data_IF_936068659039
#
_entry.id   IF_936068659039
#
_cell.length_a   1.000
_cell.length_b   1.000
_cell.length_c   1.000
_cell.angle_alpha   90.00
_cell.angle_beta   90.00
_cell.angle_gamma   90.00
#
_symmetry.space_group_name_H-M   'P 1'
#
loop_
_entity.id
_entity.type
_entity.pdbx_description
1 polymer ?
#
# COMPACT_ATOMS: atom_id res chain seq x y z
N UNK A 1 18.27 -25.45 9.85
CA UNK A 1 17.52 -26.37 9.94
C UNK A 1 17.62 -26.88 8.15
N UNK A 2 16.99 -27.63 8.07
CA UNK A 2 18.15 -28.53 6.71
C UNK A 2 16.99 -28.83 5.70
N UNK A 3 16.94 -28.66 4.22
CA UNK A 3 15.78 -28.82 3.32
C UNK A 3 15.33 -30.29 3.54
N UNK A 4 15.69 -31.54 3.95
CA UNK A 4 15.29 -32.85 4.34
C UNK A 4 14.36 -32.50 5.42
N UNK A 5 14.68 -31.58 6.83
CA UNK A 5 13.93 -31.29 7.86
C UNK A 5 12.54 -30.90 7.70
N UNK A 6 12.73 -29.75 6.95
CA UNK A 6 11.35 -29.28 6.19
C UNK A 6 10.36 -30.03 5.65
N UNK A 7 11.16 -30.80 4.73
CA UNK A 7 10.50 -31.77 3.10
C UNK A 7 9.63 -32.69 4.54
N UNK A 8 10.22 -33.28 5.66
CA UNK A 8 9.32 -34.04 6.49
C UNK A 8 8.63 -33.57 7.40
N UNK A 9 8.58 -32.09 7.75
CA UNK A 9 7.44 -31.44 8.36
C UNK A 9 6.55 -31.29 7.45
N UNK A 10 6.65 -30.94 6.31
CA UNK A 10 5.60 -30.39 5.25
C UNK A 10 4.78 -31.53 4.95
N UNK A 11 5.33 -32.57 4.90
CA UNK A 11 4.88 -33.81 4.56
C UNK A 11 3.91 -34.66 5.82
N UNK A 12 4.33 -33.92 7.56
CA UNK A 12 3.69 -34.57 8.22
C UNK A 12 2.43 -33.68 8.76
N UNK A 13 2.83 -32.49 8.10
CA UNK A 13 0.99 -31.87 8.25
C UNK A 13 0.23 -32.24 7.61
N UNK A 14 -0.87 -32.61 8.73
CA UNK A 14 -2.19 -32.98 8.48
C UNK A 14 -3.23 -31.82 8.14
N UNK A 15 -3.97 -32.64 6.58
CA UNK A 15 -4.33 -31.58 5.85
C UNK A 15 -5.83 -31.35 6.96
N UNK A 16 -6.39 -30.32 7.28
CA UNK A 16 -7.50 -30.40 7.98
C UNK A 16 -8.91 -30.82 6.82
N UNK A 17 -9.26 -31.52 7.55
CA UNK A 17 -10.69 -32.25 6.75
C UNK A 17 -11.75 -30.92 7.05
N UNK A 18 -12.22 -30.92 5.80
CA UNK A 18 -13.28 -30.09 5.01
C UNK A 18 -14.14 -30.75 4.71
N UNK A 19 -15.35 -30.86 5.47
CA UNK A 19 -16.86 -31.38 5.37
C UNK A 19 -17.29 -30.41 4.25
N UNK A 20 -18.51 -31.36 3.60
CA UNK A 20 -19.76 -30.53 3.10
C UNK A 20 -20.19 -29.11 3.75
N UNK A 21 -20.67 -29.22 5.37
CA UNK A 21 -20.77 -28.25 5.97
C UNK A 21 -19.86 -27.25 5.75
N UNK A 22 -18.95 -27.52 6.25
CA UNK A 22 -17.90 -26.04 5.84
C UNK A 22 -18.04 -25.22 4.43
N UNK A 23 -17.61 -26.41 3.60
CA UNK A 23 -17.63 -25.76 1.91
C UNK A 23 -19.28 -24.47 2.02
N UNK A 24 -20.40 -25.08 2.52
CA UNK A 24 -21.62 -24.63 2.33
C UNK A 24 -21.91 -23.57 3.36
N UNK A 25 -20.87 -23.44 4.66
CA UNK A 25 -20.62 -22.20 5.24
C UNK A 25 -19.88 -21.14 4.59
N UNK A 26 -18.94 -21.14 4.06
CA UNK A 26 -17.94 -20.95 3.46
C UNK A 26 -18.63 -19.51 2.30
N UNK A 27 -18.74 -20.47 1.32
CA UNK A 27 -19.67 -20.10 0.42
C UNK A 27 -21.00 -18.68 0.48
N UNK A 28 -21.63 -19.23 1.68
CA UNK A 28 -22.47 -18.33 2.22
C UNK A 28 -22.63 -16.92 3.29
N UNK A 29 -21.18 -17.29 3.30
CA UNK A 29 -19.97 -16.16 4.15
C UNK A 29 -19.48 -15.37 3.40
N UNK A 30 -19.26 -15.42 2.26
CA UNK A 30 -18.68 -14.37 1.16
C UNK A 30 -20.12 -13.89 0.57
N UNK A 31 -20.91 -14.68 0.14
CA UNK A 31 -22.24 -14.16 -0.81
C UNK A 31 -22.52 -13.25 -0.03
N UNK A 32 -22.56 -13.15 1.47
CA UNK A 32 -23.11 -12.42 2.52
C UNK A 32 -22.70 -11.12 2.13
N UNK A 33 -21.48 -11.08 2.37
CA UNK A 33 -20.76 -9.91 2.37
C UNK A 33 -20.47 -9.19 1.16
N UNK A 34 -20.49 -10.12 -0.22
CA UNK A 34 -20.86 -9.47 -1.46
C UNK A 34 -22.01 -8.41 -1.74
N UNK A 35 -23.80 -8.99 -1.21
CA UNK A 35 -24.93 -8.28 -1.39
C UNK A 35 -24.86 -7.19 -0.40
N UNK A 36 -23.44 -6.87 0.07
CA UNK A 36 -23.91 -5.48 1.27
C UNK A 36 -23.45 -3.81 0.38
N UNK A 37 -23.50 -4.05 -0.82
CA UNK A 37 -22.77 -3.37 -1.78
C UNK A 37 -23.86 -2.38 -2.60
N UNK A 38 -24.70 -2.07 -2.19
CA UNK A 38 -25.77 -1.28 -2.69
C UNK A 38 -24.90 -0.26 -2.89
N UNK A 39 -24.85 0.90 -3.51
CA UNK A 39 -24.82 2.00 -3.09
C UNK A 39 -26.38 3.25 -3.18
N UNK A 40 -26.84 3.91 -2.12
CA UNK A 40 -27.71 3.98 -2.18
C UNK A 40 -27.48 5.62 -2.67
N UNK A 41 -27.90 5.53 -3.89
CA UNK A 41 -27.63 7.60 -4.43
C UNK A 41 -29.24 8.12 -4.50
N UNK A 42 -29.54 8.62 -3.67
CA UNK A 42 -30.86 9.56 -3.15
C UNK A 42 -30.82 10.33 -2.28
N UNK A 43 -30.22 11.60 -2.29
CA UNK A 43 -31.16 12.80 -1.79
C UNK A 43 -30.35 14.10 -2.59
N UNK A 44 -30.93 14.61 -3.04
CA UNK A 44 -30.88 16.15 -3.76
C UNK A 44 -31.03 17.24 -2.28
N UNK A 45 -29.78 18.70 -2.13
CA UNK A 45 -31.24 19.80 -1.56
C UNK A 45 -30.56 21.05 -2.29
N UNK A 46 -31.19 21.47 -3.99
CA UNK A 46 -31.13 22.40 -4.13
C UNK A 46 -29.73 24.24 -4.43
N UNK A 47 -30.43 24.39 -5.18
CA UNK A 47 -29.45 25.74 -5.41
C UNK A 47 -30.00 26.94 -4.96
N UNK A 48 -28.75 27.77 -5.35
CA UNK A 48 -28.42 29.17 -5.14
C UNK A 48 -29.85 30.36 -4.81
N UNK A 49 -29.54 31.71 -4.55
CA UNK A 49 -28.68 32.41 -5.44
C UNK A 49 -27.83 33.92 -4.62
N UNK A 50 -27.25 34.38 -5.87
CA UNK A 50 -26.49 35.68 -6.45
C UNK A 50 -27.20 36.79 -5.09
N UNK A 51 -26.09 37.85 -4.90
CA UNK A 51 -26.07 39.70 -4.34
C UNK A 51 -25.54 39.72 -2.73
N UNK A 52 -24.54 40.77 -2.78
CA UNK A 52 -24.54 42.35 -3.69
C UNK A 52 -23.05 42.76 -3.20
N UNK A 53 -22.06 43.29 -3.98
CA UNK A 53 -21.42 44.49 -3.77
C UNK A 53 -21.27 45.54 -2.50
N UNK A 54 -20.32 45.62 -2.01
CA UNK A 54 -19.48 46.79 -1.29
C UNK A 54 -19.32 46.98 -0.58
N UNK A 55 -17.41 47.40 0.00
CA UNK A 55 -17.24 48.19 0.29
C UNK A 55 -16.57 48.37 1.94
N UNK A 56 -15.40 48.19 2.18
CA UNK A 56 -14.51 49.23 2.95
C UNK A 56 -13.22 48.37 3.50
N UNK A 57 -12.25 48.23 2.56
CA UNK A 57 -11.07 49.25 2.77
C UNK A 57 -10.32 49.54 4.40
N UNK A 58 -9.15 48.82 4.02
CA UNK A 58 -7.60 48.80 5.52
C UNK A 58 -6.98 47.73 5.71
N UNK A 59 -6.07 46.94 5.27
CA UNK A 59 -5.47 46.37 5.91
C UNK A 59 -5.13 44.63 5.81
N UNK A 60 -5.57 44.25 4.38
CA UNK A 60 -5.60 43.03 4.44
C UNK A 60 -4.92 42.21 2.88
N UNK A 61 -3.96 43.19 2.65
CA UNK A 61 -3.13 42.33 1.78
C UNK A 61 -2.01 41.11 1.76
N UNK A 62 -1.75 40.86 2.78
CA UNK A 62 -0.49 40.08 3.60
C UNK A 62 -1.31 39.00 3.91
N UNK A 63 -2.49 39.03 4.45
CA UNK A 63 -3.34 37.54 4.73
C UNK A 63 -3.89 36.90 4.45
N UNK A 64 -4.20 37.46 2.91
CA UNK A 64 -4.65 36.51 2.17
C UNK A 64 -4.05 35.72 1.32
N UNK A 65 -2.57 36.14 0.61
CA UNK A 65 -1.82 35.30 0.18
C UNK A 65 -1.36 33.79 1.53
N UNK A 66 -1.35 34.36 3.00
CA UNK A 66 -0.89 33.13 3.61
C UNK A 66 -2.10 31.93 3.43
N UNK A 67 -3.44 32.54 3.58
CA UNK A 67 -4.29 31.40 3.51
C UNK A 67 -4.91 30.91 2.61
N UNK A 68 -4.23 31.97 0.89
CA UNK A 68 -4.51 31.37 0.10
C UNK A 68 -3.13 30.02 -0.51
N UNK A 69 -2.01 30.53 0.09
CA UNK A 69 -0.77 29.23 -0.23
C UNK A 69 -1.10 28.21 0.84
N UNK A 70 -1.70 28.80 2.08
CA UNK A 70 -2.05 26.96 2.92
C UNK A 70 -3.30 26.53 2.47
N UNK A 71 -4.17 26.97 1.77
CA UNK A 71 -5.60 26.29 1.28
C UNK A 71 -5.06 25.63 0.09
N UNK A 72 -3.87 26.05 -1.08
CA UNK A 72 -3.97 25.31 -2.14
C UNK A 72 -2.50 24.55 -2.02
N UNK A 73 -1.66 24.45 -1.07
CA UNK A 73 -0.41 23.65 -0.32
C UNK A 73 -0.92 22.64 0.51
N UNK A 74 -1.94 22.85 0.93
CA UNK A 74 -2.68 21.33 1.95
C UNK A 74 -3.32 20.45 0.38
N UNK A 75 -3.91 21.21 -0.48
CA UNK A 75 -4.31 20.37 -1.42
C UNK A 75 -3.68 19.30 -2.67
N UNK A 76 -2.62 19.96 -2.51
CA UNK A 76 -1.37 19.01 -3.57
C UNK A 76 -1.15 17.70 -3.15
N UNK A 77 -1.27 17.59 -1.67
CA UNK A 77 -1.17 15.97 -1.34
C UNK A 77 -2.03 15.15 -1.84
N UNK A 78 -2.99 15.53 -3.04
CA UNK A 78 -4.29 14.22 -3.36
C UNK A 78 -4.09 13.64 -4.57
N UNK A 79 -2.22 13.29 -5.54
CA UNK A 79 -2.58 12.54 -5.67
C UNK A 79 -1.56 11.25 -5.04
N UNK A 80 -2.51 10.58 -4.64
CA UNK A 80 -1.92 9.51 -3.76
C UNK A 80 -2.35 8.25 -4.20
N UNK A 81 -1.80 7.49 -5.53
CA UNK A 81 -2.07 6.96 -7.01
C UNK A 81 -0.58 6.90 -7.47
N UNK A 82 0.47 5.55 -7.38
CA UNK A 82 1.38 5.28 -8.19
C UNK A 82 0.69 6.07 -9.59
N UNK A 83 1.86 6.95 -10.42
CA UNK A 83 1.53 7.66 -11.62
C UNK A 83 2.39 6.75 -12.58
N UNK A 84 2.14 6.40 -13.79
CA UNK A 84 3.07 5.70 -14.05
C UNK A 84 4.70 6.25 -14.49
N UNK A 85 4.76 7.35 -14.62
CA UNK A 85 6.33 7.69 -13.92
C UNK A 85 6.99 7.34 -12.61
N UNK A 86 6.22 7.33 -11.91
CA UNK A 86 7.13 7.09 -10.75
C UNK A 86 7.05 5.72 -10.55
N UNK A 87 6.60 4.72 -11.60
CA UNK A 87 6.85 3.71 -11.42
C UNK A 87 8.02 2.99 -12.87
N UNK A 88 7.83 4.00 -13.56
CA UNK A 88 9.04 3.97 -14.31
C UNK A 88 10.32 4.14 -13.92
N UNK A 89 10.36 5.33 -12.82
CA UNK A 89 11.63 6.05 -12.29
C UNK A 89 11.81 4.80 -11.02
N UNK A 90 11.11 4.45 -10.64
CA UNK A 90 11.42 3.22 -9.46
C UNK A 90 12.32 2.15 -9.97
N UNK A 91 11.97 1.60 -11.42
CA UNK A 91 12.11 0.44 -11.90
C UNK A 91 13.52 0.71 -12.41
N UNK A 92 13.77 1.82 -13.51
CA UNK A 92 14.73 2.23 -13.96
C UNK A 92 16.05 1.83 -12.00
N UNK A 93 15.42 2.74 -11.20
CA UNK A 93 16.21 2.75 -9.69
C UNK A 93 16.84 1.80 -9.33
N UNK A 94 15.86 0.71 -9.16
CA UNK A 94 15.62 -0.46 -8.62
C UNK A 94 16.88 -1.54 -9.51
N UNK A 95 16.79 -1.26 -11.19
CA UNK A 95 17.91 -2.47 -12.01
C UNK A 95 19.33 -1.80 -11.73
N UNK A 96 19.38 -0.27 -11.52
CA UNK A 96 20.70 0.54 -11.26
C UNK A 96 21.32 -0.27 -10.12
N UNK A 97 20.46 -0.19 -8.49
CA UNK A 97 21.52 -0.98 -7.64
C UNK A 97 21.01 -2.47 -8.11
N UNK A 98 20.16 -3.55 -8.59
CA UNK A 98 20.79 -4.93 -8.60
C UNK A 98 22.01 -4.75 -9.12
N UNK A 99 22.51 -4.21 -10.39
CA UNK A 99 23.36 -4.32 -10.94
C UNK A 99 24.61 -4.49 -10.11
N UNK A 100 24.63 -3.01 -9.09
CA UNK A 100 25.66 -3.14 -8.08
C UNK A 100 25.80 -4.23 -6.36
N UNK A 101 24.38 -4.56 -6.45
CA UNK A 101 24.21 -5.54 -5.05
C UNK A 101 23.34 -6.42 -5.96
N UNK A 102 24.21 -7.96 -6.27
CA UNK A 102 23.35 -9.07 -7.19
C UNK A 102 22.79 -9.68 -5.82
N UNK A 103 21.13 -10.22 -5.96
CA UNK A 103 21.04 -10.93 -4.91
C UNK A 103 21.14 -10.39 -3.49
N UNK A 104 21.58 -9.46 -3.68
CA UNK A 104 21.20 -8.81 -1.64
C UNK A 104 20.44 -7.99 -1.41
N UNK A 105 19.80 -6.98 -2.17
CA UNK A 105 18.80 -5.94 -2.01
C UNK A 105 17.97 -6.82 -1.15
N UNK A 106 17.26 -6.41 0.07
CA UNK A 106 16.23 -6.84 0.78
C UNK A 106 15.10 -5.69 0.48
N UNK A 107 15.10 -4.15 0.89
CA UNK A 107 14.56 -3.36 0.43
C UNK A 107 15.23 -2.13 -0.50
N UNK A 108 14.75 -1.12 -0.79
CA UNK A 108 15.31 -0.11 -0.93
C UNK A 108 13.61 1.13 -0.61
N UNK A 109 14.22 1.67 0.55
CA UNK A 109 13.20 2.74 1.51
C UNK A 109 13.51 4.34 1.23
N UNK A 110 12.34 4.67 0.85
CA UNK A 110 11.85 6.18 0.72
C UNK A 110 11.11 6.92 1.43
N UNK A 111 11.63 7.42 2.77
CA UNK A 111 11.00 7.46 3.87
C UNK A 111 11.95 9.15 4.01
N UNK A 112 11.66 10.19 5.06
CA UNK A 112 11.53 11.32 5.37
C UNK A 112 13.28 11.56 5.49
N UNK A 113 14.10 10.68 5.64
CA UNK A 113 15.76 10.87 5.99
C UNK A 113 15.81 10.64 4.68
N UNK A 114 15.00 10.15 3.60
CA UNK A 114 15.64 10.21 2.11
C UNK A 114 15.90 8.74 1.88
N UNK A 115 16.00 8.33 0.52
CA UNK A 115 16.54 6.97 0.02
C UNK A 115 17.35 6.18 0.64
N UNK A 116 17.21 4.99 1.50
CA UNK A 116 18.37 4.07 1.68
C UNK A 116 18.25 2.95 1.65
N UNK A 117 19.47 1.80 1.28
CA UNK A 117 19.37 0.61 1.02
C UNK A 117 19.13 -0.18 2.32
N UNK A 118 18.29 -1.36 2.47
CA UNK A 118 18.64 -2.50 3.22
C UNK A 118 19.26 -3.73 2.17
N UNK A 119 20.21 -4.09 2.91
CA UNK A 119 21.05 -4.96 1.90
C UNK A 119 20.73 -6.42 3.27
N UNK A 120 21.21 -7.72 2.70
CA UNK A 120 21.39 -8.77 3.46
C UNK A 120 23.39 -8.75 2.81
N UNK A 121 23.49 -9.74 4.14
CA UNK A 121 25.08 -9.48 4.50
C UNK A 121 25.52 -10.51 3.33
N UNK A 122 24.61 -11.29 2.50
CA UNK A 122 24.99 -12.73 1.56
C UNK A 122 24.41 -12.31 0.50
N UNK A 123 24.67 -12.47 -0.84
CA UNK A 123 23.79 -12.53 -1.85
C UNK A 123 22.69 -13.87 -1.71
N UNK A 124 21.79 -13.54 -1.05
CA UNK A 124 20.65 -15.21 -0.80
C UNK A 124 19.36 -14.25 -0.72
N UNK A 125 19.17 -13.01 -0.98
CA UNK A 125 17.71 -12.55 -1.52
C UNK A 125 17.30 -12.95 -2.74
N UNK A 126 15.99 -13.97 -2.33
CA UNK A 126 15.12 -14.75 -3.97
C UNK A 126 15.01 -13.60 -4.79
N UNK A 127 14.91 -13.94 -5.96
CA UNK A 127 15.09 -13.11 -7.28
C UNK A 127 13.11 -13.51 -7.60
N UNK A 128 12.83 -12.64 -6.83
CA UNK A 128 10.96 -12.72 -7.10
C UNK A 128 11.02 -11.43 -7.73
N UNK A 129 9.79 -11.03 -8.77
CA UNK A 129 9.54 -9.69 -9.09
C UNK A 129 9.40 -8.91 -8.11
N UNK A 130 10.08 -7.61 -7.99
CA UNK A 130 10.52 -6.32 -7.72
C UNK A 130 8.94 -5.92 -6.89
N UNK A 131 8.38 -5.37 -5.95
CA UNK A 131 6.86 -4.97 -5.65
C UNK A 131 6.94 -3.05 -5.36
N UNK A 132 6.69 -2.94 -5.77
CA UNK A 132 6.50 -1.33 -4.95
C UNK A 132 5.42 -1.30 -4.16
N UNK A 133 5.80 -0.58 -3.03
CA UNK A 133 4.81 -0.58 -1.66
C UNK A 133 5.18 0.84 -1.12
N UNK A 134 3.94 1.63 -0.77
CA UNK A 134 3.52 3.27 0.12
C UNK A 134 2.58 2.69 0.66
N UNK A 135 3.11 2.90 2.03
CA UNK A 135 2.30 3.17 3.39
C UNK A 135 2.46 4.61 3.84
N UNK A 136 0.85 5.13 3.86
CA UNK A 136 0.97 6.67 4.69
C UNK A 136 -0.17 6.61 5.81
N UNK A 137 0.35 6.85 6.66
CA UNK A 137 -0.38 6.98 7.88
C UNK A 137 0.28 8.51 9.02
N UNK A 138 -0.51 8.39 10.05
CA UNK A 138 0.47 9.88 10.85
C UNK A 138 1.52 10.25 11.27
N UNK A 139 2.49 9.08 10.66
CA UNK A 139 3.93 9.33 11.06
C UNK A 139 4.21 10.14 9.69
N UNK A 140 3.53 9.96 8.73
CA UNK A 140 3.87 10.04 6.86
C UNK A 140 3.62 9.17 6.18
N UNK A 141 4.20 9.45 4.94
CA UNK A 141 4.35 8.71 3.69
C UNK A 141 5.94 7.64 3.88
N UNK A 142 6.16 6.40 3.58
CA UNK A 142 7.09 5.79 3.16
C UNK A 142 6.79 4.77 2.46
N UNK A 143 7.75 4.99 1.73
CA UNK A 143 7.75 3.99 0.20
C UNK A 143 8.78 2.70 0.18
N UNK A 144 8.55 1.41 -0.41
CA UNK A 144 9.89 0.63 -0.47
C UNK A 144 9.48 0.07 -1.87
N UNK A 145 10.77 -0.20 -2.36
CA UNK A 145 11.03 -1.51 -3.32
C UNK A 145 11.19 -2.46 -2.77
N UNK A 146 10.43 -2.95 -3.14
CA UNK A 146 11.06 -4.81 -1.77
C UNK A 146 10.13 -6.19 -2.75
N UNK A 147 10.33 -7.27 -1.89
CA UNK A 147 9.80 -8.55 -2.79
C UNK A 147 8.64 -9.23 -1.62
N UNK A 148 8.27 -9.97 -2.19
CA UNK A 148 7.73 -11.41 -1.66
C UNK A 148 8.49 -11.84 -0.31
N UNK A 149 7.81 -12.21 0.70
CA UNK A 149 8.09 -12.59 1.91
C UNK A 149 8.89 -11.53 2.40
N UNK A 150 9.50 -10.28 2.00
CA UNK A 150 10.31 -9.46 3.23
C UNK A 150 9.29 -9.16 4.65
N UNK A 151 10.07 -8.49 5.12
CA UNK A 151 8.93 -7.69 6.30
C UNK A 151 9.55 -5.89 6.16
N UNK A 152 8.76 -5.07 6.24
CA UNK A 152 8.80 -3.44 6.35
C UNK A 152 8.45 -2.74 7.22
N UNK A 153 9.01 -1.61 7.94
CA UNK A 153 8.14 -1.09 9.06
C UNK A 153 7.64 0.52 8.90
N UNK A 154 6.38 0.57 9.23
CA UNK A 154 5.95 1.50 8.87
C UNK A 154 4.50 1.91 9.92
N UNK A 155 4.46 3.20 10.15
CA UNK A 155 3.76 3.43 11.76
C UNK A 155 3.60 2.91 12.84
N UNK A 156 4.74 2.96 13.44
CA UNK A 156 4.98 1.85 14.08
C UNK A 156 4.59 -0.02 14.20
N UNK A 157 3.80 -0.38 12.75
CA UNK A 157 4.04 -1.69 12.87
C UNK A 157 5.14 -2.23 11.73
N UNK A 158 4.91 -3.70 12.00
CA UNK A 158 5.78 -4.59 11.04
C UNK A 158 4.99 -5.29 10.22
N UNK A 159 5.13 -5.47 8.87
CA UNK A 159 4.15 -5.96 8.07
C UNK A 159 5.46 -6.51 7.00
N UNK A 160 4.55 -8.22 6.96
CA UNK A 160 4.83 -8.93 5.60
C UNK A 160 4.47 -8.18 4.78
N UNK A 161 5.23 -8.69 3.13
CA UNK A 161 4.39 -8.41 2.09
C UNK A 161 4.68 -9.29 1.40
N UNK A 162 3.34 -9.36 0.73
CA UNK A 162 3.43 -11.26 -0.05
C UNK A 162 3.25 -10.73 -1.53
N UNK A 163 2.87 -11.33 -2.66
CA UNK A 163 2.68 -11.09 -3.68
C UNK A 163 1.75 -12.81 -4.00
N UNK A 164 0.71 -12.53 -4.88
CA UNK A 164 -0.09 -13.92 -5.13
C UNK A 164 0.34 -14.22 -6.27
N UNK A 165 0.26 -15.29 -7.10
CA UNK A 165 0.64 -15.68 -8.30
C UNK A 165 0.28 -14.71 -9.56
N UNK A 166 -1.03 -14.30 -9.21
CA UNK A 166 -1.68 -13.13 -9.90
C UNK A 166 -1.52 -11.93 -10.16
N UNK A 167 -0.01 -11.71 -9.11
CA UNK A 167 0.61 -10.30 -9.00
C UNK A 167 -0.10 -9.28 -7.96
N UNK A 168 -1.22 -10.16 -6.79
CA UNK A 168 -1.72 -8.81 -6.41
C UNK A 168 -0.86 -8.88 -5.32
N UNK A 169 -0.91 -7.96 -4.43
CA UNK A 169 0.26 -7.74 -3.47
C UNK A 169 -0.58 -7.47 -1.99
N UNK A 170 -0.19 -8.67 -1.37
CA UNK A 170 -1.00 -8.16 0.34
C UNK A 170 -0.11 -7.92 0.97
N UNK A 171 -0.21 -6.84 2.10
CA UNK A 171 0.65 -6.95 3.54
C UNK A 171 -0.25 -7.24 4.82
N UNK A 172 0.64 -7.94 6.08
CA UNK A 172 0.25 -8.71 6.84
C UNK A 172 0.80 -8.13 8.11
N UNK A 173 0.09 -7.26 8.36
CA UNK A 173 1.07 -6.91 10.49
C UNK A 173 0.67 -7.92 11.48
N UNK A 174 0.45 -7.61 12.54
CA UNK A 174 0.59 -8.50 13.59
C UNK A 174 -0.69 -8.17 13.85
N UNK A 175 -1.60 -7.12 13.94
CA UNK A 175 -2.91 -6.95 14.17
C UNK A 175 -4.02 -6.26 12.75
N UNK A 176 -3.21 -6.19 11.40
CA UNK A 176 -3.77 -5.66 10.00
C UNK A 176 -3.69 -6.76 8.99
N UNK A 177 -4.46 -6.31 8.50
CA UNK A 177 -4.64 -6.95 7.10
C UNK A 177 -4.83 -6.22 6.06
N UNK A 178 -3.95 -6.24 4.88
CA UNK A 178 -4.25 -5.63 3.45
C UNK A 178 -3.80 -6.33 2.21
N UNK A 179 -5.17 -6.40 1.74
CA UNK A 179 -4.50 -7.22 0.43
C UNK A 179 -5.36 -6.20 -0.89
N UNK A 180 -4.92 -6.46 -2.03
CA UNK A 180 -4.63 -5.14 -3.10
C UNK A 180 -6.40 -4.48 -3.15
N UNK A 181 -7.21 -3.59 -3.34
CA UNK A 181 -8.21 -3.11 -3.70
C UNK A 181 -9.27 -3.08 -2.51
N UNK A 182 -8.69 -3.87 -1.14
CA UNK A 182 -9.59 -3.86 -0.40
C UNK A 182 -8.77 -3.70 0.97
N UNK A 183 -10.17 -2.48 1.55
CA UNK A 183 -9.62 -1.58 2.91
C UNK A 183 -10.21 -2.85 4.16
N UNK A 184 -10.14 -3.76 3.95
CA UNK A 184 -10.08 -4.52 4.92
C UNK A 184 -9.61 -4.77 6.36
N UNK A 185 -9.43 -3.97 7.31
CA UNK A 185 -9.15 -3.65 8.89
C UNK A 185 -7.59 -3.35 9.03
N UNK A 186 -7.38 -2.55 8.06
CA UNK A 186 -6.39 -1.25 8.17
C UNK A 186 -7.02 -0.46 9.30
N UNK A 187 -6.17 0.06 10.27
CA UNK A 187 -6.61 1.63 11.16
C UNK A 187 -7.23 2.54 10.01
N UNK A 188 -8.71 3.26 9.94
CA UNK A 188 -9.19 3.58 9.23
C UNK A 188 -8.25 4.98 8.44
N UNK A 189 -7.02 5.60 9.14
CA UNK A 189 -5.86 6.07 9.25
C UNK A 189 -4.73 5.80 8.04
N UNK A 190 -4.71 4.31 7.71
CA UNK A 190 -3.73 4.14 6.53
C UNK A 190 -4.21 4.14 5.25
N UNK A 191 -3.55 4.85 4.49
CA UNK A 191 -3.48 4.65 3.23
C UNK A 191 -2.55 3.58 2.42
N UNK A 192 -2.49 2.75 2.07
CA UNK A 192 -1.68 1.58 1.37
C UNK A 192 -1.74 1.39 0.40
N UNK A 193 -0.85 1.18 -0.72
CA UNK A 193 -0.93 1.08 -2.54
C UNK A 193 0.67 0.03 -2.49
N UNK A 194 -0.55 -0.92 -3.03
CA UNK A 194 0.85 -1.93 -3.73
C UNK A 194 0.96 -2.13 -5.24
N UNK A 195 1.80 -2.76 -5.86
CA UNK A 195 2.05 -2.87 -6.78
C UNK A 195 2.98 -3.44 -7.20
N UNK A 196 3.48 -4.77 -8.54
CA UNK A 196 4.23 -5.02 -8.83
C UNK A 196 4.80 -4.14 -9.92
N UNK A 197 6.39 -3.96 -9.45
CA UNK A 197 7.07 -3.12 -10.22
C UNK A 197 7.27 -3.28 -11.90
N UNK A 198 7.49 -4.80 -11.98
CA UNK A 198 7.58 -5.06 -13.38
C UNK A 198 6.01 -5.70 -14.02
N UNK A 199 5.34 -4.83 -14.85
CA UNK A 199 4.17 -6.09 -15.24
C UNK A 199 4.47 -7.15 -15.43
N UNK A 200 3.06 -7.99 -14.99
CA UNK A 200 3.05 -9.34 -15.24
C UNK A 200 2.38 -9.62 -16.63
N UNK A 201 3.98 -10.20 -17.47
CA UNK A 201 3.79 -10.88 -18.81
C UNK A 201 2.74 -12.20 -18.99
#
# INVERSE_FOLDING_TARGET
MNDKELDEILKSAQVPQRDEAYWNSFAKGITARLHWHKPSMDQSVHASPRRRLLAAWGFALATTCIVLGFTVGFWRGKESGFNTQQLADARKYYHEIEGLFPNQVKAIVFDQKGTHLVLSENPNVPNSPPLLVKICGPEGCKGFITFSGQTVQANGETYQVLATPEGQVMLVGKSSFWAGNDNANLAQSLKIEAKPLEAAL
#
